data_IF_683469010228
#
_entry.id   IF_683469010228
#
_cell.length_a   1.000
_cell.length_b   1.000
_cell.length_c   1.000
_cell.angle_alpha   90.00
_cell.angle_beta   90.00
_cell.angle_gamma   90.00
#
_symmetry.space_group_name_H-M   'P 1'
#
loop_
_entity.id
_entity.type
_entity.pdbx_description
1 polymer ?
#
# COMPACT_ATOMS: atom_id res chain seq x y z
N UNK A 1 52.72 -39.44 -30.65
CA UNK A 1 51.46 -37.77 -31.13
C UNK A 1 50.58 -38.36 -30.30
N UNK A 2 50.69 -37.72 -29.05
CA UNK A 2 49.30 -36.55 -28.20
C UNK A 2 47.96 -36.84 -27.91
N UNK A 3 48.44 -36.54 -26.70
CA UNK A 3 46.74 -36.51 -25.88
C UNK A 3 45.67 -35.51 -26.22
N UNK A 4 44.67 -36.42 -25.88
CA UNK A 4 43.37 -35.76 -25.83
C UNK A 4 42.61 -36.91 -26.09
N UNK A 5 42.70 -36.77 -24.51
CA UNK A 5 41.29 -37.42 -23.90
C UNK A 5 41.00 -36.78 -22.49
N UNK A 6 41.13 -35.31 -21.95
CA UNK A 6 40.88 -35.03 -20.70
C UNK A 6 40.69 -33.40 -20.82
N UNK A 7 39.00 -32.93 -21.52
CA UNK A 7 38.56 -31.67 -21.75
C UNK A 7 37.56 -31.33 -21.82
N UNK A 8 36.94 -32.40 -22.09
CA UNK A 8 34.95 -32.27 -22.43
C UNK A 8 34.24 -32.30 -21.29
N UNK A 9 34.40 -32.29 -20.05
CA UNK A 9 33.22 -32.82 -19.38
C UNK A 9 32.87 -31.30 -18.66
N UNK A 10 34.17 -30.81 -18.38
CA UNK A 10 34.63 -29.47 -17.41
C UNK A 10 34.08 -27.90 -17.90
N UNK A 11 34.35 -27.85 -19.35
CA UNK A 11 33.87 -26.62 -19.69
C UNK A 11 32.60 -26.80 -20.36
N UNK A 12 31.72 -27.65 -20.60
CA UNK A 12 30.40 -27.72 -21.29
C UNK A 12 29.68 -27.61 -19.55
N UNK A 13 29.71 -27.77 -18.63
CA UNK A 13 29.39 -27.72 -17.43
C UNK A 13 29.01 -26.23 -16.94
N UNK A 14 30.34 -25.82 -17.41
CA UNK A 14 30.74 -23.75 -16.74
C UNK A 14 30.06 -22.86 -17.94
N UNK A 15 30.16 -23.85 -19.28
CA UNK A 15 29.56 -22.94 -20.54
C UNK A 15 27.87 -23.04 -19.37
N UNK A 16 26.96 -24.13 -19.80
CA UNK A 16 25.48 -24.18 -19.23
C UNK A 16 25.49 -23.39 -18.19
N UNK A 17 26.51 -23.63 -17.39
CA UNK A 17 26.87 -22.41 -15.91
C UNK A 17 26.66 -21.17 -16.14
N UNK A 18 27.42 -20.81 -17.43
CA UNK A 18 27.26 -19.16 -17.63
C UNK A 18 26.16 -18.66 -18.40
N UNK A 19 25.99 -19.36 -19.51
CA UNK A 19 24.28 -19.46 -20.19
C UNK A 19 22.61 -19.23 -18.65
N UNK A 20 22.61 -20.17 -18.21
CA UNK A 20 22.24 -20.11 -16.96
C UNK A 20 22.76 -18.72 -16.47
N UNK A 21 23.95 -18.06 -15.81
CA UNK A 21 23.83 -16.93 -15.01
C UNK A 21 23.38 -16.39 -16.14
N UNK A 22 23.42 -15.46 -16.88
CA UNK A 22 23.09 -14.63 -18.09
C UNK A 22 21.78 -14.74 -18.08
N UNK A 23 21.16 -16.08 -18.10
CA UNK A 23 19.53 -16.24 -17.67
C UNK A 23 19.39 -15.22 -17.00
N UNK A 24 19.70 -15.54 -15.34
CA UNK A 24 19.31 -15.34 -14.28
C UNK A 24 19.87 -13.76 -14.33
N UNK A 25 20.37 -13.14 -14.85
CA UNK A 25 20.45 -10.91 -15.01
C UNK A 25 19.48 -10.66 -15.58
N UNK A 26 18.14 -11.49 -16.49
CA UNK A 26 16.85 -11.09 -16.98
C UNK A 26 16.63 -9.95 -16.47
N UNK A 27 16.15 -8.79 -16.75
CA UNK A 27 15.30 -8.06 -15.89
C UNK A 27 14.01 -8.01 -15.21
N UNK A 28 13.09 -8.97 -16.87
CA UNK A 28 11.95 -9.60 -16.01
C UNK A 28 11.94 -10.35 -15.02
N UNK A 29 12.94 -11.37 -14.81
CA UNK A 29 13.02 -11.82 -13.67
C UNK A 29 13.36 -11.56 -12.38
N UNK A 30 13.92 -10.70 -12.78
CA UNK A 30 14.08 -9.46 -11.07
C UNK A 30 12.37 -8.98 -11.02
N UNK A 31 11.83 -8.44 -11.84
CA UNK A 31 10.61 -8.27 -11.63
C UNK A 31 9.24 -8.63 -11.49
N UNK A 32 9.66 -10.42 -12.02
CA UNK A 32 8.73 -11.06 -11.44
C UNK A 32 8.88 -11.69 -9.69
N UNK A 33 10.21 -11.44 -9.62
CA UNK A 33 10.80 -11.88 -8.10
C UNK A 33 9.89 -10.98 -6.91
N UNK A 34 10.40 -9.57 -7.51
CA UNK A 34 9.64 -8.39 -6.51
C UNK A 34 8.45 -8.03 -6.81
N UNK A 35 7.40 -8.56 -7.11
CA UNK A 35 5.78 -9.00 -7.73
C UNK A 35 6.04 -10.25 -6.28
N UNK A 36 6.56 -10.96 -6.71
CA UNK A 36 6.25 -12.24 -5.69
C UNK A 36 6.65 -11.58 -4.07
N UNK A 37 7.90 -11.09 -4.05
CA UNK A 37 8.01 -10.38 -2.79
C UNK A 37 7.00 -9.52 -1.95
N UNK A 38 6.23 -8.41 -3.18
CA UNK A 38 5.46 -7.70 -2.63
C UNK A 38 3.90 -8.67 -2.16
N UNK A 39 3.39 -9.51 -3.18
CA UNK A 39 2.73 -10.12 -2.29
C UNK A 39 3.00 -10.69 -0.69
N UNK A 40 3.76 -11.61 -0.78
CA UNK A 40 4.13 -11.91 -0.27
C UNK A 40 4.04 -11.19 1.70
N UNK A 41 4.67 -10.07 0.92
CA UNK A 41 4.80 -8.58 2.53
C UNK A 41 3.59 -8.39 2.62
N UNK A 42 2.47 -8.62 1.65
CA UNK A 42 0.69 -7.98 1.43
C UNK A 42 0.33 -9.08 2.19
N UNK A 43 0.64 -10.49 2.35
CA UNK A 43 0.17 -11.33 3.14
C UNK A 43 0.47 -11.07 4.71
N UNK A 44 1.52 -9.96 4.77
CA UNK A 44 1.43 -9.81 6.80
C UNK A 44 0.99 -8.76 6.54
N UNK A 45 0.32 -8.21 6.44
CA UNK A 45 -0.93 -7.17 6.32
C UNK A 45 -2.37 -8.09 7.00
N UNK A 46 -2.35 -7.60 8.52
CA UNK A 46 -3.54 -8.60 9.19
C UNK A 46 -4.47 -7.46 8.72
N UNK A 47 -5.66 -8.43 8.18
CA UNK A 47 -7.30 -7.97 7.39
C UNK A 47 -7.93 -7.82 8.74
N UNK A 48 -8.88 -6.78 8.87
CA UNK A 48 -9.53 -6.56 10.18
C UNK A 48 -10.68 -7.57 10.16
N UNK A 49 -10.65 -7.77 11.53
CA UNK A 49 -12.13 -8.08 11.44
C UNK A 49 -13.50 -7.36 11.69
N UNK A 50 -14.54 -8.22 11.17
CA UNK A 50 -15.70 -7.35 11.26
C UNK A 50 -16.11 -6.36 12.45
N UNK A 51 -15.65 -6.91 13.11
CA UNK A 51 -16.25 -6.09 14.57
C UNK A 51 -14.76 -4.84 14.68
N UNK A 52 -13.81 -4.55 14.01
CA UNK A 52 -12.79 -3.94 14.37
C UNK A 52 -13.69 -3.14 13.76
N UNK A 53 -14.04 -3.22 12.05
CA UNK A 53 -14.48 -2.36 11.05
C UNK A 53 -15.83 -1.59 11.36
N UNK A 54 -16.28 -2.69 12.36
CA UNK A 54 -17.88 -1.65 12.64
C UNK A 54 -17.25 -0.49 13.65
N UNK A 55 -16.45 -1.04 15.03
CA UNK A 55 -16.05 -0.04 15.85
C UNK A 55 -15.10 1.32 15.50
N UNK A 56 -14.46 1.13 13.83
CA UNK A 56 -13.39 2.08 13.63
C UNK A 56 -14.66 3.39 12.55
N UNK A 57 -16.06 2.45 11.65
CA UNK A 57 -16.88 2.97 11.14
C UNK A 57 -17.57 3.71 12.24
N UNK A 58 -18.17 3.17 13.76
CA UNK A 58 -18.95 3.52 14.63
C UNK A 58 -18.05 4.96 15.42
N UNK A 59 -17.01 4.94 15.57
CA UNK A 59 -15.80 5.68 15.72
C UNK A 59 -16.22 7.23 15.19
N UNK A 60 -15.89 7.43 13.67
CA UNK A 60 -15.90 8.04 12.71
C UNK A 60 -17.55 8.54 12.50
N UNK A 61 -18.16 7.73 12.85
CA UNK A 61 -19.81 8.33 12.91
C UNK A 61 -20.43 9.18 13.76
N UNK A 62 -19.74 8.77 15.11
CA UNK A 62 -19.94 9.33 16.69
C UNK A 62 -19.07 10.85 16.63
N UNK A 63 -17.60 10.75 15.52
CA UNK A 63 -17.24 12.21 15.75
C UNK A 63 -18.00 13.11 14.78
N UNK A 64 -18.23 12.70 13.92
CA UNK A 64 -18.65 13.64 12.86
C UNK A 64 -20.26 14.21 13.13
N UNK A 65 -21.56 13.53 13.88
CA UNK A 65 -22.05 13.62 14.91
C UNK A 65 -21.89 14.81 15.97
N UNK A 66 -20.79 14.81 16.16
CA UNK A 66 -20.51 15.85 17.34
C UNK A 66 -20.06 16.88 16.75
N UNK A 67 -19.20 16.73 15.50
CA UNK A 67 -18.67 18.11 14.73
C UNK A 67 -20.12 18.97 13.80
N UNK A 68 -20.93 17.87 13.60
CA UNK A 68 -22.64 18.32 12.72
C UNK A 68 -23.34 19.13 14.07
N UNK A 69 -23.42 18.82 15.54
CA UNK A 69 -23.85 19.40 16.29
C UNK A 69 -23.05 20.42 16.99
N UNK A 70 -21.88 20.39 17.08
CA UNK A 70 -20.76 22.21 16.90
C UNK A 70 -21.26 22.84 16.00
N UNK A 71 -21.26 22.83 15.05
CA UNK A 71 -20.98 23.82 13.87
C UNK A 71 -22.66 24.03 13.44
N UNK A 72 -23.68 23.47 13.74
CA UNK A 72 -24.80 23.72 13.69
C UNK A 72 -25.40 24.68 15.14
N UNK A 73 -24.47 24.40 16.11
CA UNK A 73 -24.44 25.27 17.37
C UNK A 73 -24.19 26.59 17.03
N UNK A 74 -22.76 26.60 16.47
CA UNK A 74 -22.12 27.83 16.22
C UNK A 74 -22.66 28.65 14.67
N UNK A 75 -23.68 28.23 13.62
CA UNK A 75 -24.61 28.52 13.09
C UNK A 75 -25.04 29.30 13.05
N UNK A 76 -26.26 28.67 14.37
CA UNK A 76 -27.42 29.48 14.86
C UNK A 76 -26.97 30.85 16.04
N UNK A 77 -25.48 30.65 16.16
CA UNK A 77 -25.49 31.93 17.43
C UNK A 77 -24.94 32.57 16.18
N UNK A 78 -24.19 32.45 15.47
CA UNK A 78 -23.88 33.51 14.33
C UNK A 78 -24.75 33.63 13.57
N UNK A 79 -25.54 33.30 13.11
CA UNK A 79 -27.42 33.82 13.04
C UNK A 79 -27.65 34.81 13.37
N UNK A 80 -27.95 34.78 14.61
CA UNK A 80 -28.64 35.30 15.76
C UNK A 80 -27.79 36.54 16.34
N UNK A 81 -26.58 36.15 16.49
CA UNK A 81 -25.47 37.62 16.60
C UNK A 81 -25.31 38.49 15.44
N UNK A 82 -25.76 38.33 14.26
CA UNK A 82 -25.68 38.95 13.13
C UNK A 82 -27.04 39.65 12.90
N UNK A 83 -28.20 38.83 13.19
CA UNK A 83 -29.58 40.03 13.29
C UNK A 83 -29.85 40.60 14.53
N UNK A 84 -29.06 40.69 15.22
CA UNK A 84 -29.57 41.44 16.86
C UNK A 84 -27.65 42.70 15.99
N UNK A 85 -27.29 42.62 15.62
CA UNK A 85 -26.34 43.56 15.02
C UNK A 85 -26.59 44.17 14.13
N UNK A 86 -27.17 43.56 12.77
CA UNK A 86 -27.45 44.44 11.48
C UNK A 86 -28.62 44.62 11.32
N UNK A 87 -29.34 43.91 12.14
CA UNK A 87 -31.00 43.73 11.66
C UNK A 87 -31.73 44.66 12.30
N UNK A 88 -31.22 45.94 13.12
CA UNK A 88 -31.81 47.09 13.40
C UNK A 88 -31.83 48.33 12.56
N UNK A 89 -30.70 47.90 11.09
CA UNK A 89 -30.92 49.16 10.04
C UNK A 89 -31.60 49.32 9.43
N UNK A 90 -32.99 48.45 9.30
CA UNK A 90 -33.69 48.69 8.02
C UNK A 90 -34.90 49.98 9.37
#
# INVERSE_FOLDING_TARGET
MARKIVDEPSEEIVAQAREQRDARRNPFARLVLFIKQVVQELKKVVTPTRKELLTFTGVVLAFVIVMMVIVSLLDQLFGYLAIVVFGNGA
#
